data_IF_146250503808
#
_entry.id   IF_146250503808
#
_cell.length_a   1.000
_cell.length_b   1.000
_cell.length_c   1.000
_cell.angle_alpha   90.00
_cell.angle_beta   90.00
_cell.angle_gamma   90.00
#
_symmetry.space_group_name_H-M   'P 1'
#
loop_
_entity.id
_entity.type
_entity.pdbx_description
1 polymer ?
#
# COMPACT_ATOMS: atom_id res chain seq x y z
N UNK A 1 10.80 14.53 -8.03
CA UNK A 1 9.85 13.57 -8.18
C UNK A 1 9.93 13.33 -6.24
N UNK A 2 10.96 13.87 -5.51
CA UNK A 2 11.17 13.64 -4.26
C UNK A 2 9.97 14.33 -3.18
N UNK A 3 9.98 15.96 -3.46
CA UNK A 3 8.53 16.42 -2.90
C UNK A 3 7.21 15.63 -3.08
N UNK A 4 7.10 14.73 -4.08
CA UNK A 4 5.79 14.03 -4.46
C UNK A 4 6.09 12.35 -3.65
N UNK A 5 7.12 12.21 -3.24
CA UNK A 5 7.68 10.87 -2.49
C UNK A 5 6.71 10.28 -1.71
N UNK A 6 6.25 10.78 -0.51
CA UNK A 6 5.21 10.76 0.46
C UNK A 6 4.62 12.06 0.59
N UNK A 7 3.13 11.46 1.22
CA UNK A 7 2.04 12.50 1.18
C UNK A 7 0.94 12.05 1.86
N UNK A 8 -0.02 12.58 2.36
CA UNK A 8 -1.44 12.14 2.61
C UNK A 8 -2.64 12.16 1.41
N UNK A 9 -3.47 11.46 1.63
CA UNK A 9 -4.71 11.57 0.27
C UNK A 9 -5.89 10.87 1.37
N UNK A 10 -6.86 11.79 1.11
CA UNK A 10 -8.04 11.21 1.81
C UNK A 10 -9.22 9.91 0.88
N UNK A 11 -8.52 9.06 1.10
CA UNK A 11 -8.82 7.67 0.71
C UNK A 11 -9.96 6.92 1.20
N UNK A 12 -10.19 7.41 2.90
CA UNK A 12 -11.77 7.20 3.04
C UNK A 12 -12.40 8.14 4.37
N UNK A 13 -13.25 8.29 4.34
CA UNK A 13 -13.76 9.12 5.13
C UNK A 13 -15.15 7.94 5.96
N UNK A 14 -15.37 8.96 7.23
CA UNK A 14 -16.65 8.13 7.39
C UNK A 14 -18.15 9.24 7.03
N UNK A 15 -19.27 8.32 7.03
CA UNK A 15 -20.24 8.73 6.79
C UNK A 15 -21.35 9.22 7.62
N UNK A 16 -22.33 9.67 8.03
CA UNK A 16 -23.41 10.30 8.97
C UNK A 16 -23.81 9.38 10.00
N UNK A 17 -23.61 7.91 9.71
CA UNK A 17 -23.89 6.56 10.65
C UNK A 17 -22.86 6.24 10.57
N UNK A 18 -21.37 6.94 10.74
CA UNK A 18 -20.17 6.27 11.24
C UNK A 18 -19.67 5.11 10.71
N UNK A 19 -20.62 5.14 8.96
CA UNK A 19 -19.45 3.77 7.76
C UNK A 19 -18.33 4.24 6.87
N UNK A 20 -17.84 3.60 7.25
CA UNK A 20 -16.56 3.45 6.07
C UNK A 20 -16.66 3.83 4.90
N UNK A 21 -16.82 5.13 4.10
CA UNK A 21 -16.71 5.16 2.29
C UNK A 21 -15.53 5.36 2.22
N UNK A 22 -15.43 4.54 0.68
CA UNK A 22 -14.05 4.84 0.25
C UNK A 22 -14.10 5.87 -0.82
N UNK A 23 -13.41 6.76 -0.73
CA UNK A 23 -12.84 7.49 -1.82
C UNK A 23 -12.25 7.36 -3.08
N UNK A 24 -11.41 5.85 -3.20
CA UNK A 24 -10.48 5.15 -4.42
C UNK A 24 -11.14 4.10 -4.30
N UNK A 25 -10.70 3.65 -5.56
CA UNK A 25 -10.26 2.19 -5.08
C UNK A 25 -9.83 1.81 -4.80
N UNK A 26 -9.63 0.29 -3.78
CA UNK A 26 -9.21 -0.12 -3.18
C UNK A 26 -9.17 -1.82 -2.75
N UNK A 27 -7.88 -2.46 -2.94
CA UNK A 27 -8.95 -3.77 -3.06
C UNK A 27 -8.64 -4.86 -1.58
N UNK A 28 -8.55 -4.40 -0.14
CA UNK A 28 -8.50 -4.56 0.80
C UNK A 28 -10.07 -3.82 1.37
N UNK A 29 -10.92 -3.27 0.41
CA UNK A 29 -11.95 -2.52 1.37
C UNK A 29 -12.78 -3.57 1.70
N UNK A 30 -12.97 -4.75 1.46
CA UNK A 30 -13.45 -5.61 2.45
C UNK A 30 -13.05 -6.01 3.73
N UNK A 31 -11.35 -6.22 3.88
CA UNK A 31 -11.01 -6.51 5.37
C UNK A 31 -10.81 -4.99 6.08
N UNK A 32 -11.08 -4.05 5.47
CA UNK A 32 -11.04 -2.39 6.38
C UNK A 32 -12.54 -2.67 7.26
N UNK A 33 -13.77 -2.75 6.02
CA UNK A 33 -14.84 -2.64 6.60
C UNK A 33 -15.39 -3.82 7.43
N UNK A 34 -14.69 -5.18 7.37
CA UNK A 34 -14.87 -5.67 8.49
C UNK A 34 -13.65 -6.02 9.28
N UNK A 35 -13.18 -5.32 9.88
CA UNK A 35 -12.19 -5.31 10.64
C UNK A 35 -12.73 -4.91 11.64
N UNK A 36 -13.16 -5.83 13.08
CA UNK A 36 -13.32 -5.42 14.41
C UNK A 36 -12.02 -4.51 14.94
N UNK A 37 -12.20 -2.76 15.07
CA UNK A 37 -11.97 -1.80 15.70
C UNK A 37 -11.14 -2.39 16.88
N UNK A 38 -10.61 -3.67 17.24
CA UNK A 38 -9.40 -3.63 18.41
C UNK A 38 -7.99 -2.35 18.54
N UNK A 39 -8.96 -1.74 19.11
CA UNK A 39 -7.99 -0.22 19.46
C UNK A 39 -6.71 -0.88 19.73
N UNK A 40 -5.30 -1.29 19.49
CA UNK A 40 -4.56 -1.60 20.09
C UNK A 40 -3.81 -0.37 19.98
N UNK A 41 -2.96 0.14 21.21
CA UNK A 41 -2.91 1.39 21.37
C UNK A 41 -1.25 0.83 20.92
N UNK A 42 -0.46 -0.01 21.01
CA UNK A 42 0.47 -0.52 20.36
C UNK A 42 0.92 -0.93 19.07
N UNK A 43 -0.34 -1.70 18.41
CA UNK A 43 -0.16 -1.58 17.17
C UNK A 43 -0.33 -0.20 16.41
N UNK A 44 -0.96 1.26 16.82
CA UNK A 44 -1.58 2.42 16.35
C UNK A 44 0.53 3.10 16.46
N UNK A 45 1.08 2.52 17.42
CA UNK A 45 2.38 2.97 18.03
C UNK A 45 3.45 2.80 16.25
N UNK A 46 3.11 1.78 16.47
CA UNK A 46 3.88 0.71 14.96
C UNK A 46 3.34 1.15 14.01
N UNK A 47 2.23 1.25 13.35
CA UNK A 47 1.60 2.02 12.28
C UNK A 47 2.70 3.06 12.19
N UNK A 48 2.45 4.32 13.22
CA UNK A 48 2.74 5.76 13.41
C UNK A 48 4.46 5.18 13.09
N UNK A 49 5.49 4.57 13.44
CA UNK A 49 6.63 4.42 13.05
C UNK A 49 7.12 3.77 12.18
N UNK A 50 5.96 3.30 11.28
CA UNK A 50 6.41 2.93 9.62
C UNK A 50 5.91 4.18 9.11
N UNK A 51 5.12 5.32 9.11
CA UNK A 51 4.69 6.30 8.48
C UNK A 51 6.23 7.22 8.36
N UNK A 52 6.42 7.12 9.69
CA UNK A 52 8.04 8.00 9.94
C UNK A 52 8.87 7.30 8.90
N UNK A 53 8.93 6.50 9.23
CA UNK A 53 10.32 5.83 8.50
C UNK A 53 9.96 6.12 6.77
N UNK A 54 8.99 6.12 6.13
CA UNK A 54 8.26 5.90 4.78
C UNK A 54 8.76 7.68 4.60
N UNK A 55 8.29 8.36 5.22
CA UNK A 55 8.44 10.20 5.02
C UNK A 55 10.04 10.13 4.55
N UNK A 56 10.72 9.50 5.31
CA UNK A 56 12.03 10.20 4.89
C UNK A 56 12.99 9.14 4.37
N UNK A 57 12.82 7.68 4.10
CA UNK A 57 13.68 7.10 3.45
C UNK A 57 13.12 6.34 2.05
N UNK A 58 12.12 6.47 1.68
CA UNK A 58 12.06 5.97 0.22
C UNK A 58 12.59 6.08 -0.56
N UNK A 59 13.04 4.76 -1.58
CA UNK A 59 14.34 4.86 -2.02
C UNK A 59 13.59 6.18 -3.85
N UNK A 60 14.39 6.83 -4.03
CA UNK A 60 14.33 8.17 -5.30
C UNK A 60 16.12 7.42 -6.05
N UNK A 61 15.81 7.28 -6.99
CA UNK A 61 16.80 7.24 -8.45
C UNK A 61 15.65 7.71 -9.60
N UNK A 62 16.82 7.89 -10.73
CA UNK A 62 16.37 7.89 -12.22
C UNK A 62 15.81 6.72 -12.92
N UNK A 63 16.72 5.97 -11.79
CA UNK A 63 15.72 4.40 -12.15
C UNK A 63 14.78 3.75 -12.05
N UNK A 64 15.16 3.44 -10.53
CA UNK A 64 12.95 3.41 -9.88
C UNK A 64 13.67 4.37 -8.77
N UNK A 65 12.09 4.52 -8.38
CA UNK A 65 11.70 5.58 -7.10
C UNK A 65 10.69 4.89 -7.12
N UNK A 66 10.49 5.17 -5.11
CA UNK A 66 9.18 4.79 -4.49
C UNK A 66 8.23 5.99 -4.09
N UNK A 67 7.22 5.61 -4.17
CA UNK A 67 5.93 6.88 -3.94
C UNK A 67 4.69 6.39 -2.94
N UNK A 68 4.78 6.63 -1.82
CA UNK A 68 3.48 6.48 -0.88
C UNK A 68 2.65 8.02 -0.60
N UNK A 69 0.76 6.99 -0.97
CA UNK A 69 0.15 7.89 -0.34
C UNK A 69 -0.31 7.02 1.12
N UNK A 70 -0.35 7.31 2.14
CA UNK A 70 -1.24 7.19 3.41
C UNK A 70 -2.52 7.66 3.05
N UNK A 71 -3.77 7.18 4.01
CA UNK A 71 -4.85 7.68 4.33
C UNK A 71 -4.62 8.92 5.42
N UNK A 72 -5.48 10.38 5.27
CA UNK A 72 -5.39 10.80 6.21
C UNK A 72 -5.59 10.58 7.63
N UNK A 73 -7.02 9.78 8.01
CA UNK A 73 -6.66 9.43 8.71
C UNK A 73 -6.42 7.64 10.11
N UNK A 74 -6.32 7.06 8.94
CA UNK A 74 -6.19 5.63 8.88
C UNK A 74 -4.72 5.45 8.07
N UNK A 75 -3.66 5.14 9.37
CA UNK A 75 -1.97 4.89 9.03
C UNK A 75 -2.26 3.15 8.56
N UNK A 76 -3.22 2.38 8.46
CA UNK A 76 -3.03 1.04 8.44
C UNK A 76 -3.63 0.97 6.57
N UNK A 77 -4.15 2.33 6.21
CA UNK A 77 -4.68 2.15 4.84
C UNK A 77 -3.29 2.69 3.90
N UNK A 78 -2.48 2.28 2.57
CA UNK A 78 -1.82 3.16 1.79
C UNK A 78 -1.90 2.57 0.46
N UNK A 79 -1.31 3.56 -0.56
CA UNK A 79 -1.66 3.37 -1.65
C UNK A 79 0.12 3.54 -2.11
N UNK A 80 0.71 2.47 -2.65
CA UNK A 80 2.26 2.92 -3.48
C UNK A 80 1.99 2.51 -4.99
N UNK A 81 3.12 3.29 -5.46
CA UNK A 81 3.54 3.61 -6.65
C UNK A 81 5.15 3.67 -6.70
N UNK A 82 5.27 2.58 -7.74
CA UNK A 82 6.87 1.97 -7.81
C UNK A 82 7.15 1.99 -9.15
N UNK A 83 7.82 2.95 -9.77
CA UNK A 83 9.10 2.83 -11.02
C UNK A 83 9.51 2.08 -11.45
N UNK A 84 9.54 1.01 -12.80
CA UNK A 84 10.19 0.09 -12.87
C UNK A 84 11.76 0.27 -12.88
N UNK A 85 12.53 -0.47 -12.74
CA UNK A 85 14.04 0.03 -12.86
C UNK A 85 15.13 -0.10 -14.42
N UNK A 86 15.56 0.09 -15.04
CA UNK A 86 16.32 0.76 -15.78
C UNK A 86 16.99 -0.97 -15.98
N UNK A 87 17.35 -1.10 -17.62
CA UNK A 87 17.78 -2.65 -17.72
C UNK A 87 17.08 -3.38 -17.36
N UNK A 88 15.91 -3.13 -17.12
CA UNK A 88 14.30 -4.59 -17.14
C UNK A 88 13.23 -4.24 -17.83
N UNK A 89 12.57 -5.14 -18.11
CA UNK A 89 11.68 -5.27 -18.98
C UNK A 89 9.96 -3.85 -18.16
N UNK A 90 10.54 -3.51 -17.21
CA UNK A 90 9.64 -2.88 -16.96
C UNK A 90 10.04 -1.06 -16.35
N UNK A 91 11.20 -0.95 -17.40
CA UNK A 91 11.93 0.33 -17.34
C UNK A 91 11.05 1.02 -17.43
N UNK A 92 10.91 2.47 -16.57
CA UNK A 92 9.85 3.40 -16.79
C UNK A 92 8.23 3.06 -16.53
N UNK A 93 8.15 2.27 -16.59
CA UNK A 93 6.68 1.75 -15.75
C UNK A 93 6.34 1.83 -14.75
N UNK A 94 5.05 2.59 -14.60
CA UNK A 94 4.80 2.79 -12.99
C UNK A 94 3.44 1.50 -12.75
N UNK A 95 3.91 1.23 -11.07
CA UNK A 95 3.60 -0.33 -10.74
C UNK A 95 2.76 0.63 -9.64
N UNK A 96 1.55 -0.08 -9.31
CA UNK A 96 0.59 0.43 -8.53
C UNK A 96 0.41 -0.47 -7.53
N UNK A 97 0.51 -0.25 -6.26
CA UNK A 97 0.22 -1.48 -5.49
C UNK A 97 -0.74 -1.00 -4.28
N UNK A 98 -1.57 -1.56 -3.86
CA UNK A 98 -2.57 -1.22 -2.64
C UNK A 98 -1.82 -2.16 -1.10
N UNK A 99 -1.95 -1.60 -0.17
CA UNK A 99 -1.22 -2.18 1.05
C UNK A 99 -1.94 -1.86 2.47
N UNK A 100 -2.46 -3.04 2.71
CA UNK A 100 -2.96 -3.31 4.09
C UNK A 100 -2.28 -3.49 5.24
N UNK A 101 -2.17 -3.02 6.59
CA UNK A 101 -1.66 -3.56 7.88
C UNK A 101 -3.11 -4.23 8.43
N UNK A 102 -2.85 -5.71 8.53
CA UNK A 102 -4.21 -5.87 9.22
C UNK A 102 -4.22 -5.83 11.21
N UNK A 103 -5.08 -6.55 11.48
CA UNK A 103 -5.38 -6.26 13.09
C UNK A 103 -4.30 -6.27 13.81
N UNK A 104 -3.65 -7.78 13.54
CA UNK A 104 -3.11 -8.49 14.29
C UNK A 104 -1.86 -7.89 13.81
N UNK A 105 -1.06 -6.95 12.62
CA UNK A 105 -0.02 -6.09 12.68
C UNK A 105 1.11 -5.82 14.01
N UNK A 106 1.91 -6.01 14.13
CA UNK A 106 3.29 -6.46 12.81
C UNK A 106 2.89 -7.71 13.25
N UNK A 107 2.25 -8.97 14.13
CA UNK A 107 2.55 -10.16 14.10
C UNK A 107 2.37 -10.84 13.16
N UNK A 108 1.41 -10.33 12.27
CA UNK A 108 1.54 -10.73 10.61
C UNK A 108 2.00 -9.67 9.49
N UNK A 109 2.81 -9.76 8.55
CA UNK A 109 3.25 -9.03 7.83
C UNK A 109 1.73 -8.06 7.29
N UNK A 110 2.33 -6.59 6.60
CA UNK A 110 1.32 -6.28 5.85
C UNK A 110 0.95 -6.97 4.27
N UNK A 111 -0.29 -6.57 3.81
CA UNK A 111 -0.84 -7.22 3.03
C UNK A 111 -0.29 -6.07 2.06
N UNK A 112 -0.10 -6.85 0.82
CA UNK A 112 0.27 -6.44 -0.98
C UNK A 112 -0.45 -6.70 -1.81
N UNK A 113 -1.49 -5.73 -2.67
CA UNK A 113 -2.07 -6.49 -4.24
C UNK A 113 -1.16 -5.52 -4.97
N UNK A 114 -0.77 -5.90 -6.37
CA UNK A 114 -0.82 -5.06 -7.87
C UNK A 114 -1.98 -5.22 -8.37
N UNK A 115 -1.95 -3.60 -8.10
CA UNK A 115 -2.99 -3.20 -9.27
C UNK A 115 -3.24 -3.14 -10.34
N UNK A 116 -2.09 -2.80 -11.05
CA UNK A 116 -1.62 -2.54 -12.23
C UNK A 116 -1.31 -4.06 -12.85
N UNK A 117 -2.59 -4.43 -13.38
CA UNK A 117 -2.52 -5.79 -14.24
C UNK A 117 -3.09 -6.30 -15.35
N UNK A 118 -3.98 -4.66 -16.09
CA UNK A 118 -4.52 -4.67 -16.93
C UNK A 118 -5.69 -5.07 -16.66
N UNK A 119 -6.15 -5.13 -15.32
CA UNK A 119 -7.77 -5.93 -15.23
C UNK A 119 -7.37 -7.47 -15.46
N UNK A 120 -6.35 -7.96 -14.76
CA UNK A 120 -6.01 -9.55 -15.08
C UNK A 120 -5.97 -9.90 -15.99
N UNK A 121 -5.58 -9.38 -16.88
CA UNK A 121 -4.74 -10.24 -18.01
C UNK A 121 -3.56 -10.16 -18.26
N UNK A 122 -2.62 -9.83 -17.50
CA UNK A 122 -0.88 -9.35 -17.58
C UNK A 122 -0.53 -10.31 -15.76
N UNK A 123 0.23 -11.17 -16.34
CA UNK A 123 0.83 -11.72 -15.49
C UNK A 123 2.41 -11.24 -15.62
N UNK A 124 2.79 -10.07 -14.68
CA UNK A 124 3.66 -9.21 -15.27
C UNK A 124 5.38 -10.16 -14.32
N UNK A 125 5.10 -11.29 -13.64
CA UNK A 125 6.09 -11.43 -12.90
C UNK A 125 5.92 -13.48 -12.37
N UNK A 126 6.82 -14.21 -12.52
CA UNK A 126 6.10 -15.17 -11.48
C UNK A 126 5.73 -15.17 -9.84
N UNK A 127 6.56 -14.07 -9.87
CA UNK A 127 5.75 -13.73 -8.30
C UNK A 127 4.83 -12.22 -8.03
N UNK A 128 4.62 -11.61 -9.08
CA UNK A 128 3.74 -10.54 -9.98
C UNK A 128 2.23 -11.52 -10.42
N UNK A 129 1.31 -12.10 -9.54
CA UNK A 129 0.06 -12.87 -10.29
C UNK A 129 -0.67 -12.16 -10.95
N UNK A 130 -1.46 -12.50 -12.21
CA UNK A 130 -2.20 -11.88 -12.68
C UNK A 130 -3.65 -11.46 -11.79
N UNK A 131 -4.33 -11.96 -10.66
CA UNK A 131 -5.08 -11.28 -9.68
C UNK A 131 -4.73 -10.14 -8.66
N UNK A 132 -3.23 -9.87 -8.69
CA UNK A 132 -2.42 -8.77 -8.72
C UNK A 132 -1.80 -9.08 -7.40
N UNK A 133 -1.81 -10.83 -6.60
CA UNK A 133 -0.85 -11.60 -5.69
C UNK A 133 0.35 -10.64 -5.85
N UNK A 134 1.17 -10.68 -4.43
CA UNK A 134 2.38 -10.19 -4.78
C UNK A 134 3.01 -11.47 -3.77
N UNK A 135 3.78 -12.60 -4.54
CA UNK A 135 5.29 -13.31 -3.91
C UNK A 135 5.89 -13.08 -3.39
N UNK A 136 6.53 -12.43 -1.88
CA UNK A 136 7.40 -11.85 -1.83
C UNK A 136 8.12 -13.16 -0.59
N UNK A 137 9.28 -14.18 -0.86
CA UNK A 137 9.59 -14.83 0.19
C UNK A 137 10.04 -13.31 1.75
N UNK A 138 9.59 -13.54 2.74
CA UNK A 138 10.13 -12.95 3.90
C UNK A 138 10.53 -13.43 4.36
N UNK A 139 12.17 -12.82 4.83
CA UNK A 139 13.26 -13.72 5.77
C UNK A 139 12.61 -13.79 7.10
N UNK A 140 12.19 -14.86 7.56
CA UNK A 140 12.19 -14.80 9.11
C UNK A 140 13.13 -14.34 10.31
#
# INVERSE_FOLDING_TARGET
MKKLQFDTFEMVCEDEDAKLVFKVNYHYMSQVKNASDANSAARARRLAQEAVTLSTSLPLSSSSSVFVRCDEERLDIMKVLITGPADTPYANGCFEFDVYFPQDYPNSPPLVNLETTGGHSVRFNPNLYNDGKVSLDSPA
#
